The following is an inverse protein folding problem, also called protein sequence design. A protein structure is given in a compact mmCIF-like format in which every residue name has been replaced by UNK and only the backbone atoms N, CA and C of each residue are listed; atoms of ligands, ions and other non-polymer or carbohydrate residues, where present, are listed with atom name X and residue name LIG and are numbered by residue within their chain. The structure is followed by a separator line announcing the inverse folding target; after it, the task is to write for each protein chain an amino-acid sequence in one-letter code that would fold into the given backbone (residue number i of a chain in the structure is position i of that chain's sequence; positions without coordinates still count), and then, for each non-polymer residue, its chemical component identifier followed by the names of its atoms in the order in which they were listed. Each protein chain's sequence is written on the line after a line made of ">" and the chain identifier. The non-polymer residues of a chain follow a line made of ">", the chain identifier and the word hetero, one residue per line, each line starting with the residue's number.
data_IF_955978699333
#
_entry.id   IF_955978699333
#
_cell.length_a   1.000
_cell.length_b   1.000
_cell.length_c   1.000
_cell.angle_alpha   90.00
_cell.angle_beta   90.00
_cell.angle_gamma   90.00
#
_symmetry.space_group_name_H-M   'P 1'
#
loop_
_entity.id
_entity.type
_entity.pdbx_description
1 polymer ?
#
# COMPACT_ATOMS: atom_id res chain seq x y z
N UNK A 1 46.31 6.00 16.52
CA UNK A 1 45.69 4.83 16.68
C UNK A 1 44.49 4.81 18.03
N UNK A 2 43.51 4.77 18.07
CA UNK A 2 42.37 4.07 16.77
C UNK A 2 41.03 4.39 16.93
N UNK A 3 40.73 5.65 16.22
CA UNK A 3 39.31 5.94 15.91
C UNK A 3 38.96 4.76 15.43
N UNK A 4 38.09 3.48 16.25
CA UNK A 4 36.36 2.36 15.35
C UNK A 4 35.95 2.31 16.66
N UNK A 5 34.50 2.27 15.69
CA UNK A 5 33.13 1.67 16.25
C UNK A 5 32.41 2.54 17.41
N UNK A 6 31.27 3.45 16.54
CA UNK A 6 30.12 3.63 17.03
C UNK A 6 29.37 4.09 16.40
N UNK A 7 29.20 3.60 14.98
CA UNK A 7 28.32 3.52 13.60
C UNK A 7 27.68 1.87 13.82
N UNK A 8 26.05 1.61 14.17
CA UNK A 8 25.44 0.84 14.01
C UNK A 8 24.29 0.33 14.95
N UNK A 9 23.77 1.23 15.60
CA UNK A 9 22.20 1.34 16.46
C UNK A 9 21.19 1.89 15.51
N UNK A 10 21.31 2.97 14.78
CA UNK A 10 20.37 4.02 14.42
C UNK A 10 19.62 3.19 12.69
N UNK A 11 20.55 2.80 12.16
CA UNK A 11 20.38 1.91 10.52
C UNK A 11 19.02 0.76 10.49
N UNK A 12 18.93 0.14 11.83
CA UNK A 12 18.22 -0.82 12.03
C UNK A 12 16.49 -0.23 11.98
N UNK A 13 16.09 0.62 12.54
CA UNK A 13 15.33 1.82 12.57
C UNK A 13 14.43 2.29 11.27
N UNK A 14 15.52 2.68 10.60
CA UNK A 14 15.38 3.13 9.02
C UNK A 14 14.67 1.80 8.44
N UNK A 15 15.29 0.31 8.97
CA UNK A 15 14.65 -0.37 7.40
C UNK A 15 12.94 -1.27 7.67
N UNK A 16 11.81 -0.58 7.29
CA UNK A 16 11.17 -1.66 7.12
C UNK A 16 10.09 -2.27 8.30
N UNK A 17 10.74 -2.60 9.23
CA UNK A 17 10.13 -2.77 10.68
C UNK A 17 8.54 -2.14 11.11
N UNK A 18 8.96 -0.65 11.24
CA UNK A 18 7.88 0.02 11.87
C UNK A 18 6.52 0.07 11.38
N UNK A 19 6.26 0.23 10.16
CA UNK A 19 5.04 0.61 9.61
C UNK A 19 4.06 -0.59 10.04
N UNK A 20 4.48 -1.89 10.01
CA UNK A 20 3.19 -2.96 10.25
C UNK A 20 2.89 -3.30 12.04
N UNK A 21 4.38 -2.98 12.70
CA UNK A 21 3.74 -2.81 14.16
C UNK A 21 3.04 -1.46 14.77
N UNK A 22 3.52 -1.06 13.56
CA UNK A 22 1.64 0.77 13.91
C UNK A 22 0.77 0.58 13.71
N UNK A 23 0.62 -0.65 12.76
CA UNK A 23 -0.78 -0.54 12.15
C UNK A 23 -1.65 -1.61 13.20
N UNK A 24 -0.73 -2.79 13.79
CA UNK A 24 -1.32 -3.83 14.63
C UNK A 24 -1.77 -3.17 15.47
N UNK A 25 -0.73 -1.75 16.18
CA UNK A 25 -1.56 -1.32 17.32
C UNK A 25 -2.37 -0.37 17.14
N UNK A 26 -2.55 0.06 16.11
CA UNK A 26 -3.45 1.19 15.83
C UNK A 26 -5.42 0.12 16.03
N UNK A 27 -5.12 -0.80 14.78
CA UNK A 27 -5.97 -1.45 14.75
C UNK A 27 -6.52 -2.78 16.11
N UNK A 28 -5.28 -3.35 16.81
CA UNK A 28 -5.24 -4.05 17.74
C UNK A 28 -6.03 -3.55 18.72
N UNK A 29 -7.28 -2.91 19.14
CA UNK A 29 -7.72 -3.01 20.59
C UNK A 29 -7.23 -3.79 21.39
N UNK A 30 -6.65 -3.93 22.26
CA UNK A 30 -5.82 -5.21 23.51
C UNK A 30 -7.90 -5.86 24.17
N UNK A 31 -8.13 -7.06 23.49
CA UNK A 31 -9.39 -7.35 24.03
C UNK A 31 -8.29 -8.23 24.91
N UNK A 32 -8.29 -7.75 26.40
CA UNK A 32 -7.84 -8.29 27.69
C UNK A 32 -8.75 -10.07 27.84
N UNK A 33 -8.57 -11.12 26.79
CA UNK A 33 -8.52 -12.13 27.11
C UNK A 33 -8.41 -12.66 28.38
N UNK A 34 -8.86 -12.23 29.31
CA UNK A 34 -8.84 -12.89 30.90
C UNK A 34 -8.62 -14.09 31.11
N UNK A 35 -6.92 -14.54 31.60
CA UNK A 35 -6.28 -16.02 32.01
C UNK A 35 -7.56 -16.95 32.36
N UNK A 36 -7.63 -18.30 32.32
CA UNK A 36 -7.29 -18.86 33.03
C UNK A 36 -5.87 -20.09 32.65
N UNK A 37 -5.44 -20.05 33.06
CA UNK A 37 -4.55 -21.47 33.84
C UNK A 37 -3.95 -22.81 33.15
N UNK A 38 -3.55 -23.55 33.41
CA UNK A 38 -2.49 -24.45 33.12
C UNK A 38 -2.66 -25.38 31.52
N UNK A 39 -2.05 -25.32 30.85
CA UNK A 39 -1.23 -27.04 30.63
C UNK A 39 -1.32 -27.08 28.83
N UNK A 40 -0.23 -26.80 28.00
CA UNK A 40 0.43 -27.09 26.66
C UNK A 40 -0.64 -26.93 25.42
N UNK A 41 -0.17 -26.92 24.14
CA UNK A 41 1.45 -26.67 23.80
C UNK A 41 1.87 -25.35 23.31
N UNK A 42 3.09 -24.81 23.45
CA UNK A 42 3.67 -23.81 22.65
C UNK A 42 2.83 -22.74 21.88
N UNK A 43 1.93 -21.96 22.25
CA UNK A 43 1.36 -21.03 21.83
C UNK A 43 2.27 -19.85 20.75
N UNK A 44 1.70 -20.44 19.61
CA UNK A 44 2.36 -19.51 18.59
C UNK A 44 2.67 -17.79 18.78
N UNK A 45 4.11 -17.40 18.95
CA UNK A 45 3.91 -16.14 19.74
C UNK A 45 3.95 -15.06 17.88
N UNK A 46 3.10 -13.68 18.57
CA UNK A 46 3.53 -12.83 17.66
C UNK A 46 4.88 -12.20 16.80
N UNK A 47 4.85 -12.72 15.79
CA UNK A 47 6.04 -12.55 14.74
C UNK A 47 6.83 -13.86 14.56
N UNK A 48 6.89 -14.89 14.57
CA UNK A 48 7.68 -15.92 15.08
C UNK A 48 7.68 -16.38 13.23
N UNK A 49 9.36 -16.53 13.47
CA UNK A 49 8.92 -17.53 12.20
C UNK A 49 9.26 -18.94 12.07
N UNK A 50 8.45 -19.59 11.14
CA UNK A 50 7.98 -20.96 11.46
C UNK A 50 7.75 -21.34 10.21
N UNK A 51 8.54 -22.69 10.00
CA UNK A 51 7.83 -23.33 9.09
C UNK A 51 6.22 -24.36 9.14
N UNK A 52 5.22 -23.74 8.39
CA UNK A 52 4.06 -24.67 8.20
C UNK A 52 3.67 -25.22 7.52
N UNK A 53 3.13 -26.27 7.31
CA UNK A 53 2.56 -27.17 6.53
C UNK A 53 1.87 -26.83 5.76
N UNK A 54 1.72 -26.60 3.94
CA UNK A 54 1.69 -26.14 2.71
C UNK A 54 0.18 -26.37 3.08
N UNK A 55 -0.58 -27.74 3.18
CA UNK A 55 -1.97 -27.71 3.52
C UNK A 55 -2.81 -27.28 4.62
N UNK A 56 -2.10 -26.83 6.03
CA UNK A 56 -2.62 -26.16 7.27
C UNK A 56 -3.35 -24.54 6.43
N UNK A 57 -2.69 -24.35 5.58
CA UNK A 57 -2.69 -22.97 4.66
C UNK A 57 -3.54 -22.77 3.92
N UNK A 58 -4.38 -21.86 3.80
CA UNK A 58 -5.60 -21.62 2.80
C UNK A 58 -5.31 -19.95 2.11
N UNK A 59 -5.92 -19.99 1.28
CA UNK A 59 -5.87 -18.42 0.24
C UNK A 59 -6.67 -17.61 1.53
N UNK A 60 -6.41 -15.97 0.87
CA UNK A 60 -6.61 -15.19 1.63
C UNK A 60 -8.48 -15.00 0.95
N UNK A 61 -9.10 -14.91 2.05
CA UNK A 61 -10.48 -13.94 1.20
C UNK A 61 -10.43 -13.06 0.51
N UNK A 62 -9.66 -12.05 0.34
CA UNK A 62 -9.36 -10.86 -0.26
C UNK A 62 -8.32 -10.72 -1.31
N UNK A 63 -7.62 -11.43 -1.82
CA UNK A 63 -6.58 -11.77 -2.65
C UNK A 63 -7.36 -11.31 -4.61
N UNK A 64 -7.80 -10.17 -5.50
CA UNK A 64 -7.99 -9.87 -6.57
C UNK A 64 -7.26 -10.22 -7.73
N UNK A 65 -6.61 -11.15 -7.74
CA UNK A 65 -5.52 -11.05 -8.85
C UNK A 65 -5.63 -12.41 -9.76
N UNK A 66 -6.90 -12.37 -10.61
CA UNK A 66 -7.46 -13.35 -11.58
C UNK A 66 -6.05 -13.49 -12.68
N UNK A 67 -5.16 -12.55 -12.64
CA UNK A 67 -4.26 -13.46 -13.55
C UNK A 67 -2.82 -13.86 -13.19
N UNK A 68 -3.05 -15.18 -12.73
CA UNK A 68 -2.15 -15.44 -12.71
C UNK A 68 -1.17 -16.15 -14.52
N UNK A 69 -0.21 -15.59 -14.42
CA UNK A 69 0.68 -16.35 -15.43
C UNK A 69 0.78 -17.51 -15.02
N UNK A 70 0.76 -18.37 -15.50
CA UNK A 70 1.06 -19.68 -15.52
C UNK A 70 2.59 -20.06 -15.22
N UNK A 71 2.84 -19.87 -16.81
CA UNK A 71 4.22 -19.42 -17.20
C UNK A 71 5.56 -19.31 -15.68
N UNK A 72 5.54 -17.93 -15.68
CA UNK A 72 5.94 -16.76 -14.32
C UNK A 72 5.81 -17.79 -12.55
N UNK A 73 4.43 -18.52 -12.67
CA UNK A 73 4.77 -19.48 -11.68
C UNK A 73 5.55 -20.54 -11.57
N UNK A 74 5.76 -21.37 -12.42
CA UNK A 74 6.48 -22.77 -12.66
C UNK A 74 7.86 -22.06 -12.77
N UNK A 75 8.18 -20.43 -13.19
CA UNK A 75 9.90 -20.75 -12.81
C UNK A 75 10.17 -20.12 -11.58
N UNK A 76 9.01 -19.60 -11.11
CA UNK A 76 9.20 -19.27 -9.24
C UNK A 76 9.35 -20.98 -8.98
N UNK A 77 8.76 -21.76 -9.14
CA UNK A 77 8.35 -22.99 -8.49
C UNK A 77 9.85 -23.93 -8.98
N UNK A 78 10.51 -24.00 -9.69
CA UNK A 78 11.65 -24.43 -10.14
C UNK A 78 12.99 -23.40 -9.36
N UNK A 79 12.94 -22.27 -9.37
CA UNK A 79 13.72 -21.46 -8.80
C UNK A 79 13.65 -21.90 -6.93
N UNK A 80 12.54 -22.35 -6.46
CA UNK A 80 12.19 -22.37 -4.64
C UNK A 80 12.33 -23.73 -4.78
N UNK A 81 12.40 -24.92 -5.48
CA UNK A 81 12.91 -26.53 -6.06
C UNK A 81 14.54 -26.68 -5.67
N UNK A 82 15.03 -25.69 -6.24
CA UNK A 82 16.76 -25.64 -6.18
C UNK A 82 17.06 -24.78 -4.82
N UNK A 83 16.45 -23.81 -4.52
CA UNK A 83 17.12 -22.72 -3.28
C UNK A 83 15.98 -22.31 -2.10
N UNK A 84 15.11 -23.61 -2.25
CA UNK A 84 13.97 -23.11 -1.32
C UNK A 84 13.37 -21.43 -1.42
N UNK A 85 12.04 -21.16 -0.03
CA UNK A 85 11.77 -19.92 0.19
C UNK A 85 12.64 -18.91 0.56
N UNK A 86 12.92 -18.40 -0.11
CA UNK A 86 14.04 -16.93 0.46
C UNK A 86 13.64 -15.93 1.31
N UNK A 87 12.09 -15.32 0.86
CA UNK A 87 11.43 -14.60 1.64
C UNK A 87 9.89 -15.19 2.06
N UNK A 88 9.75 -15.05 3.36
CA UNK A 88 8.75 -16.10 4.28
C UNK A 88 7.34 -15.50 4.01
N UNK A 89 6.15 -15.93 3.77
CA UNK A 89 5.06 -15.45 3.55
C UNK A 89 4.30 -15.33 5.00
N UNK A 90 3.46 -14.47 4.96
CA UNK A 90 3.03 -13.90 5.92
C UNK A 90 1.07 -14.43 6.16
N UNK A 91 1.13 -15.13 7.75
CA UNK A 91 -0.32 -15.68 7.65
C UNK A 91 -0.52 -14.96 8.93
N UNK A 92 -1.87 -15.64 9.36
CA UNK A 92 -3.01 -15.17 10.45
C UNK A 92 -3.04 -17.06 10.91
N UNK A 93 -3.72 -17.02 12.33
CA UNK A 93 -4.04 -18.29 12.42
C UNK A 93 -5.29 -17.75 12.46
N UNK A 94 -6.39 -19.34 12.10
CA UNK A 94 -7.62 -19.26 12.17
C UNK A 94 -8.53 -19.95 12.98
N UNK A 95 -9.97 -19.81 13.63
CA UNK A 95 -10.62 -20.67 14.24
C UNK A 95 -10.27 -22.16 14.41
N UNK A 96 -9.96 -22.29 13.32
CA UNK A 96 -10.15 -24.10 12.90
C UNK A 96 -8.66 -24.77 13.24
N UNK A 97 -7.50 -23.88 13.66
CA UNK A 97 -6.38 -24.65 14.06
C UNK A 97 -5.63 -24.64 12.33
N UNK A 98 -6.01 -23.64 11.28
CA UNK A 98 -5.24 -23.26 9.89
C UNK A 98 -5.07 -22.07 10.11
N UNK A 99 -4.06 -21.65 8.83
CA UNK A 99 -3.92 -20.76 8.62
C UNK A 99 -3.76 -19.75 7.20
N UNK A 100 -4.26 -18.54 7.30
CA UNK A 100 -4.60 -17.65 6.33
C UNK A 100 -3.74 -17.12 5.63
N UNK A 101 -3.06 -16.92 4.04
CA UNK A 101 -2.53 -16.11 4.01
C UNK A 101 -2.85 -14.05 3.95
N UNK A 102 -1.92 -13.65 4.47
CA UNK A 102 -1.74 -12.10 4.24
C UNK A 102 -1.45 -12.02 3.19
N UNK A 103 -0.16 -12.27 3.35
CA UNK A 103 1.06 -12.13 2.05
C UNK A 103 1.74 -13.09 1.27
N UNK A 104 2.14 -12.85 0.37
CA UNK A 104 2.88 -14.40 -0.73
C UNK A 104 2.61 -15.11 -1.11
N UNK A 105 0.89 -15.08 -1.35
CA UNK A 105 0.11 -16.21 -2.23
C UNK A 105 1.10 -16.79 -3.95
N UNK A 106 1.98 -15.93 -4.32
CA UNK A 106 2.16 -16.84 -5.21
C UNK A 106 3.70 -17.65 -5.04
N UNK A 107 4.17 -17.20 -3.86
CA UNK A 107 5.46 -17.84 -3.02
C UNK A 107 4.54 -19.15 -2.56
N UNK A 108 3.70 -19.45 -1.61
CA UNK A 108 2.57 -20.29 -1.39
C UNK A 108 2.45 -21.59 -2.62
N UNK A 109 1.73 -21.17 -3.51
CA UNK A 109 1.27 -21.71 -4.90
C UNK A 109 2.38 -22.39 -5.53
N UNK A 110 3.17 -21.28 -5.57
CA UNK A 110 5.09 -21.79 -6.26
C UNK A 110 5.95 -23.21 -5.53
N UNK A 111 5.66 -23.13 -4.01
CA UNK A 111 5.80 -23.90 -3.23
C UNK A 111 5.02 -25.40 -3.53
N UNK A 112 4.05 -25.20 -3.64
CA UNK A 112 2.55 -26.59 -3.75
C UNK A 112 3.16 -27.17 -5.11
N UNK A 113 3.81 -26.00 -6.52
CA UNK A 113 4.39 -27.26 -7.85
C UNK A 113 5.35 -27.38 -7.30
N UNK A 114 6.20 -26.76 -6.56
CA UNK A 114 7.55 -27.67 -6.20
C UNK A 114 7.62 -29.09 -5.31
N UNK A 115 6.24 -29.02 -4.74
CA UNK A 115 6.13 -30.23 -4.04
C UNK A 115 7.48 -30.32 -2.83
N UNK A 116 7.02 -28.65 -1.85
CA UNK A 116 7.55 -28.56 -0.66
C UNK A 116 5.98 -29.17 0.75
N UNK A 117 6.63 -29.93 1.59
CA UNK A 117 6.14 -30.15 2.85
C UNK A 117 5.77 -29.31 3.58
N UNK A 118 6.55 -28.07 3.92
CA UNK A 118 6.53 -26.96 4.39
C UNK A 118 6.89 -25.77 3.86
N UNK A 119 6.65 -24.69 4.26
CA UNK A 119 7.02 -23.18 3.93
C UNK A 119 7.25 -22.13 5.04
N UNK A 120 8.79 -21.58 5.03
CA UNK A 120 8.45 -20.17 5.76
C UNK A 120 7.36 -19.19 6.23
N UNK A 121 7.22 -19.18 7.20
CA UNK A 121 5.54 -18.32 7.11
C UNK A 121 6.19 -17.41 8.35
N UNK A 122 5.73 -15.95 8.45
CA UNK A 122 5.94 -15.40 9.69
C UNK A 122 4.15 -15.07 10.15
N UNK A 123 4.14 -15.69 11.63
CA UNK A 123 2.80 -15.77 12.22
C UNK A 123 2.36 -14.38 12.61
N UNK A 124 1.00 -14.02 12.11
CA UNK A 124 0.97 -12.77 12.79
C UNK A 124 -0.50 -12.70 13.36
N UNK A 125 -1.07 -12.94 14.62
CA UNK A 125 -1.83 -12.33 15.25
C UNK A 125 -2.95 -11.30 15.62
N UNK A 126 -2.88 -11.01 13.90
CA UNK A 126 -4.15 -9.91 14.14
C UNK A 126 -5.41 -9.91 14.13
N UNK A 127 -6.42 -9.29 14.17
CA UNK A 127 -7.76 -9.26 13.89
C UNK A 127 -7.98 -8.93 11.99
N UNK A 128 -9.11 -9.88 12.20
CA UNK A 128 -9.75 -9.16 10.32
C UNK A 128 -9.11 -8.27 9.49
N UNK A 129 -9.34 -7.15 10.09
CA UNK A 129 -9.37 -5.69 9.79
C UNK A 129 -7.88 -5.72 9.17
N UNK A 130 -6.70 -5.82 10.81
CA UNK A 130 -5.61 -5.32 10.36
C UNK A 130 -5.05 -6.12 9.84
N UNK A 131 -5.26 -7.46 9.55
CA UNK A 131 -4.86 -8.30 8.01
C UNK A 131 -5.33 -7.83 6.73
N UNK A 132 -6.32 -7.23 6.93
CA UNK A 132 -6.52 -6.78 5.65
C UNK A 132 -5.30 -5.68 5.29
N UNK A 133 -5.63 -4.97 6.16
CA UNK A 133 -4.85 -3.34 6.31
C UNK A 133 -3.47 -3.46 6.05
N UNK A 134 -2.80 -4.73 6.36
CA UNK A 134 -1.40 -4.72 6.15
C UNK A 134 -1.37 -5.50 4.67
N UNK A 135 -1.88 -5.99 4.15
CA UNK A 135 -2.17 -6.50 2.42
C UNK A 135 -1.93 -5.72 1.88
N UNK A 136 -3.04 -4.76 2.19
CA UNK A 136 -3.14 -3.55 1.60
C UNK A 136 -2.28 -2.19 1.20
N UNK A 137 -1.28 -2.12 2.68
CA UNK A 137 0.18 -1.50 2.63
C UNK A 137 1.31 -2.25 2.06
N UNK A 138 1.31 -3.65 2.12
CA UNK A 138 2.30 -4.33 1.25
C UNK A 138 2.21 -3.81 -0.37
N UNK A 139 0.64 -3.64 -0.51
CA UNK A 139 0.32 -3.58 -2.14
C UNK A 139 0.64 -2.18 -2.55
N UNK A 140 0.73 -1.31 -1.65
CA UNK A 140 0.72 -0.21 -1.68
C UNK A 140 2.05 0.39 -1.80
N UNK A 141 3.05 -0.36 -0.91
CA UNK A 141 4.51 -0.09 -0.96
C UNK A 141 5.44 -0.76 -2.45
N UNK A 142 4.58 -1.09 -3.07
CA UNK A 142 5.02 -1.86 -4.38
C UNK A 142 5.40 -0.36 -5.72
N UNK A 143 6.82 -0.56 -5.60
CA UNK A 143 7.46 0.50 -6.45
C UNK A 143 7.15 1.13 -7.67
N UNK A 144 6.26 0.30 -8.29
CA UNK A 144 5.42 0.69 -10.16
C UNK A 144 4.14 0.84 -9.89
N UNK A 145 3.79 1.50 -8.95
CA UNK A 145 1.68 1.73 -8.89
C UNK A 145 2.05 3.18 -9.34
N UNK A 146 1.01 3.34 -10.22
CA UNK A 146 0.78 4.41 -10.78
C UNK A 146 0.64 4.88 -9.49
N UNK A 147 0.48 7.15 -9.84
CA UNK A 147 0.14 7.60 -8.77
C UNK A 147 -1.30 7.53 -8.46
N UNK A 148 -2.30 7.32 -9.13
CA UNK A 148 -4.06 7.25 -9.48
C UNK A 148 -4.06 5.97 -8.53
N UNK A 149 -3.31 4.63 -8.95
CA UNK A 149 -4.02 3.43 -8.45
C UNK A 149 -3.02 3.58 -6.74
N UNK A 150 -1.99 4.28 -6.27
CA UNK A 150 -1.83 4.71 -5.26
C UNK A 150 -2.68 5.53 -4.70
N UNK A 151 -3.11 6.67 -4.74
CA UNK A 151 -4.54 7.24 -4.67
C UNK A 151 -5.90 6.26 -3.78
N UNK A 152 -6.14 5.95 -5.13
CA UNK A 152 -7.28 4.69 -4.72
C UNK A 152 -6.72 4.17 -3.76
N UNK A 153 -6.05 3.53 -3.56
CA UNK A 153 -5.00 2.30 -2.74
C UNK A 153 -5.44 3.02 -1.48
N UNK A 154 -5.01 4.33 -1.01
CA UNK A 154 -4.65 5.09 0.25
C UNK A 154 -6.05 5.30 0.45
N UNK A 155 -6.98 6.02 0.03
CA UNK A 155 -8.50 6.26 -0.19
C UNK A 155 -8.84 4.74 0.38
N UNK A 156 -9.20 4.05 -0.48
CA UNK A 156 -9.59 2.53 0.14
C UNK A 156 -8.93 1.78 1.48
N UNK A 157 -7.51 2.48 1.97
CA UNK A 157 -7.50 2.07 3.44
C UNK A 157 -7.95 2.85 4.30
N UNK A 158 -7.85 4.14 3.98
CA UNK A 158 -8.55 5.41 4.72
C UNK A 158 -10.30 4.85 5.51
N UNK A 159 -10.96 4.79 3.71
CA UNK A 159 -12.68 3.93 4.11
C UNK A 159 -12.49 3.13 4.52
N UNK A 160 -11.85 1.89 4.46
CA UNK A 160 -12.52 0.49 4.94
C UNK A 160 -11.86 0.64 6.45
N UNK A 161 -10.89 1.07 6.87
CA UNK A 161 -10.31 1.25 8.46
C UNK A 161 -10.92 2.57 8.87
N UNK A 162 -11.50 3.57 8.79
CA UNK A 162 -11.36 5.01 9.30
C UNK A 162 -10.28 5.50 9.76
N UNK A 163 -9.68 5.39 8.90
CA UNK A 163 -8.19 5.84 9.49
C UNK A 163 -7.97 7.46 8.98
N UNK A 164 -7.66 8.05 9.94
CA UNK A 164 -6.77 9.50 9.40
C UNK A 164 -5.83 9.52 8.43
N UNK A 165 -5.79 10.85 8.21
CA UNK A 165 -4.72 10.96 7.11
C UNK A 165 -3.10 10.67 7.52
N UNK A 166 -3.16 11.15 8.86
CA UNK A 166 -1.95 11.55 9.64
C UNK A 166 -1.75 9.59 9.64
N UNK A 167 -2.76 8.52 9.89
CA UNK A 167 -2.36 6.95 10.81
C UNK A 167 -2.47 6.47 9.80
N UNK A 168 -2.32 7.06 8.30
CA UNK A 168 -2.61 6.44 7.13
C UNK A 168 -1.05 6.62 6.36
N UNK A 169 -0.48 7.82 7.00
CA UNK A 169 0.89 8.32 6.81
C UNK A 169 1.86 7.89 7.12
N UNK A 170 1.48 7.54 8.38
CA UNK A 170 2.38 6.39 9.54
C UNK A 170 2.01 4.87 9.07
N UNK A 171 1.35 4.43 8.85
CA UNK A 171 1.25 3.48 8.53
C UNK A 171 1.93 3.11 7.08
N UNK A 172 1.97 3.84 6.30
CA UNK A 172 2.58 3.42 4.93
C UNK A 172 3.89 4.01 4.76
N UNK A 173 4.66 4.78 6.11
CA UNK A 173 6.02 5.23 5.97
C UNK A 173 6.13 6.94 5.07
N UNK A 174 5.10 7.60 4.73
CA UNK A 174 5.29 8.53 4.32
C UNK A 174 4.62 10.03 4.83
N UNK A 175 4.95 11.01 4.36
CA UNK A 175 4.45 12.42 4.81
C UNK A 175 2.81 12.51 4.97
N UNK A 176 2.13 13.49 5.87
CA UNK A 176 0.83 13.19 5.84
C UNK A 176 0.61 14.07 4.36
N UNK A 177 1.24 15.04 4.23
CA UNK A 177 0.87 16.21 3.24
C UNK A 177 0.82 15.71 2.11
N UNK A 178 2.34 14.63 1.76
CA UNK A 178 1.90 13.23 0.73
C UNK A 178 0.68 12.44 0.68
N UNK A 179 0.60 11.99 1.61
CA UNK A 179 -0.82 11.32 1.73
C UNK A 179 -2.20 12.28 1.27
N UNK A 180 -2.01 13.33 1.18
CA UNK A 180 -3.26 14.43 1.31
C UNK A 180 -3.44 14.77 -0.42
N UNK A 181 -1.89 14.72 -0.53
CA UNK A 181 -1.75 15.39 -1.93
C UNK A 181 -2.34 14.11 -3.01
N UNK A 182 -1.63 13.11 -2.60
CA UNK A 182 -2.13 11.53 -3.66
C UNK A 182 -3.83 11.31 -3.55
N UNK A 183 -4.34 11.69 -2.14
CA UNK A 183 -5.92 11.58 -2.54
C UNK A 183 -7.23 12.26 -2.82
N UNK A 184 -6.02 13.65 -3.53
CA UNK A 184 -7.09 14.82 -3.61
C UNK A 184 -6.82 14.49 -5.46
N UNK A 185 -5.55 13.52 -6.03
CA UNK A 185 -5.67 13.56 -7.64
C UNK A 185 -6.86 12.70 -7.93
N UNK A 186 -7.44 11.76 -7.01
CA UNK A 186 -8.82 11.21 -7.43
C UNK A 186 -10.32 12.31 -7.65
N UNK A 187 -9.55 13.55 -7.51
CA UNK A 187 -10.87 14.28 -7.78
C UNK A 187 -10.38 15.01 -8.77
N UNK A 188 -9.67 14.87 -9.53
CA UNK A 188 -9.13 14.63 -11.03
C UNK A 188 -10.39 14.38 -12.00
N UNK A 189 -10.63 15.23 -13.14
CA UNK A 189 -12.02 14.57 -14.03
C UNK A 189 -10.95 13.67 -14.55
N UNK A 190 -11.44 12.47 -15.23
CA UNK A 190 -11.09 11.34 -15.82
C UNK A 190 -10.30 11.64 -17.20
N UNK A 191 -10.43 12.59 -18.07
CA UNK A 191 -9.60 12.76 -19.32
C UNK A 191 -8.12 13.36 -18.55
N UNK A 192 -7.83 14.25 -17.29
CA UNK A 192 -6.59 14.11 -17.17
C UNK A 192 -6.13 13.45 -16.07
N UNK A 193 -6.69 12.52 -15.38
CA UNK A 193 -6.31 11.24 -14.49
C UNK A 193 -5.76 10.38 -15.73
N UNK A 194 -5.82 10.00 -16.90
CA UNK A 194 -5.51 8.93 -17.82
C UNK A 194 -4.40 9.60 -18.64
N UNK A 195 -4.43 11.19 -18.50
CA UNK A 195 -3.08 11.95 -19.06
C UNK A 195 -1.89 12.00 -17.83
N UNK A 196 -2.31 11.83 -16.92
CA UNK A 196 -1.07 11.51 -15.64
C UNK A 196 -0.72 9.85 -15.34
N UNK A 197 -2.27 8.93 -16.05
CA UNK A 197 -1.55 7.44 -15.92
C UNK A 197 -0.47 7.11 -17.05
N UNK A 198 -0.55 8.09 -18.45
CA UNK A 198 -0.03 7.58 -19.33
C UNK A 198 1.47 8.33 -19.27
N UNK A 199 1.70 9.27 -18.24
CA UNK A 199 3.15 10.24 -17.97
C UNK A 199 2.24 11.25 -18.65
N UNK A 200 1.91 11.49 -19.47
CA UNK A 200 1.52 12.59 -20.24
C UNK A 200 2.03 14.14 -19.29
N UNK A 201 1.73 13.88 -18.16
CA UNK A 201 1.70 14.85 -17.13
C UNK A 201 2.45 14.04 -15.89
N UNK A 202 2.98 14.93 -15.22
CA UNK A 202 3.92 14.79 -13.92
C UNK A 202 2.61 15.22 -12.79
N UNK A 203 3.23 14.48 -11.47
CA UNK A 203 2.19 15.24 -10.16
C UNK A 203 2.00 16.33 -10.04
N UNK A 204 3.13 17.24 -10.19
CA UNK A 204 3.35 18.56 -10.37
C UNK A 204 1.93 19.39 -10.73
N UNK A 205 1.82 18.88 -12.08
CA UNK A 205 0.51 19.32 -13.06
C UNK A 205 -0.61 19.26 -12.70
N UNK A 206 -0.88 17.34 -12.21
CA UNK A 206 -1.61 17.52 -11.97
C UNK A 206 -2.45 17.99 -10.56
N UNK A 207 -1.66 18.43 -9.74
CA UNK A 207 -2.02 18.99 -8.39
C UNK A 207 -2.27 20.62 -8.56
N UNK A 208 -1.91 20.93 -9.46
CA UNK A 208 -2.14 22.82 -9.86
C UNK A 208 -3.41 22.72 -10.42
N UNK A 209 -3.91 21.74 -11.47
CA UNK A 209 -5.12 21.34 -12.25
C UNK A 209 -6.44 21.65 -10.92
N UNK A 210 -6.22 20.60 -10.59
CA UNK A 210 -6.92 20.56 -9.24
C UNK A 210 -8.07 21.54 -8.33
N UNK A 211 -7.38 22.97 -8.48
CA UNK A 211 -8.05 23.76 -8.15
C UNK A 211 -8.88 24.53 -9.03
N UNK A 212 -9.19 24.21 -10.25
CA UNK A 212 -10.06 24.38 -11.69
C UNK A 212 -11.26 23.77 -11.41
N UNK A 213 -12.47 24.54 -11.98
CA UNK A 213 -13.23 23.54 -12.49
C UNK A 213 -13.01 22.20 -13.53
N UNK A 214 -13.93 21.16 -13.39
CA UNK A 214 -14.04 20.10 -14.64
C UNK A 214 -13.74 20.85 -15.68
N UNK A 215 -14.53 21.70 -16.40
CA UNK A 215 -14.18 21.93 -17.87
C UNK A 215 -12.85 22.59 -18.10
N UNK A 216 -12.15 23.52 -17.04
CA UNK A 216 -10.85 23.89 -17.53
C UNK A 216 -9.94 23.46 -16.86
N UNK A 217 -9.72 21.88 -16.13
CA UNK A 217 -9.14 21.22 -16.05
C UNK A 217 -8.64 20.23 -17.52
N UNK A 218 -9.30 19.97 -17.95
CA UNK A 218 -9.87 19.54 -19.33
C UNK A 218 -8.73 20.65 -20.30
N UNK A 219 -9.06 21.80 -20.36
CA UNK A 219 -8.50 22.77 -21.17
C UNK A 219 -7.41 22.86 -20.52
N UNK A 220 -6.93 23.04 -19.75
CA UNK A 220 -5.29 23.72 -18.99
C UNK A 220 -4.81 22.32 -19.24
N UNK A 221 -5.20 21.29 -18.86
CA UNK A 221 -4.45 19.52 -19.01
C UNK A 221 -3.81 19.75 -20.27
N UNK A 222 -4.82 19.91 -21.81
CA UNK A 222 -4.50 19.89 -23.25
C UNK A 222 -3.16 20.99 -23.69
N UNK A 223 -3.59 21.97 -22.37
CA UNK A 223 -2.81 23.35 -23.04
C UNK A 223 -0.91 23.11 -22.78
N UNK A 224 -1.25 22.37 -21.12
CA UNK A 224 0.20 22.07 -20.69
C UNK A 224 0.67 20.51 -21.60
N UNK A 225 0.00 19.54 -21.71
CA UNK A 225 0.93 18.43 -22.30
C UNK A 225 1.18 18.96 -24.16
N UNK A 226 0.24 19.72 -24.81
CA UNK A 226 0.75 20.53 -26.26
C UNK A 226 1.75 21.29 -26.39
N UNK A 227 1.84 22.20 -25.29
CA UNK A 227 3.10 23.14 -25.37
C UNK A 227 4.32 22.58 -24.30
N UNK A 228 4.37 21.60 -23.43
CA UNK A 228 4.93 21.28 -22.27
C UNK A 228 5.35 22.18 -21.69
N UNK A 229 4.77 22.45 -21.20
CA UNK A 229 4.89 23.21 -19.98
C UNK A 229 5.32 22.96 -19.03
N UNK A 230 6.34 23.61 -18.69
CA UNK A 230 7.08 23.01 -16.37
C UNK A 230 5.23 23.01 -15.40
N UNK A 231 5.87 22.58 -14.35
CA UNK A 231 5.06 22.35 -12.83
C UNK A 231 4.99 24.17 -12.80
N UNK A 232 6.04 24.59 -12.87
CA UNK A 232 5.79 26.42 -12.37
C UNK A 232 5.37 27.05 -13.27
N UNK A 233 5.17 26.96 -14.37
CA UNK A 233 4.57 27.39 -15.65
C UNK A 233 2.63 27.00 -15.59
N UNK A 234 2.65 25.43 -15.69
CA UNK A 234 1.51 25.49 -15.05
C UNK A 234 0.19 26.26 -13.70
N UNK A 235 1.31 26.26 -12.50
CA UNK A 235 0.86 26.97 -11.36
C UNK A 235 0.50 28.44 -12.03
N UNK A 236 1.32 28.73 -13.12
CA UNK A 236 1.30 30.46 -13.49
C UNK A 236 -0.19 30.33 -14.61
N UNK A 237 -0.37 29.49 -15.09
CA UNK A 237 -1.58 29.56 -15.84
C UNK A 237 -2.59 29.06 -15.36
N UNK A 238 -2.74 28.00 -14.31
CA UNK A 238 -3.96 28.08 -13.48
C UNK A 238 -4.35 29.20 -12.61
N UNK A 239 -3.54 29.82 -12.00
CA UNK A 239 -3.54 31.28 -11.22
C UNK A 239 -4.07 31.92 -12.25
N UNK A 240 -4.03 32.50 -13.26
CA UNK A 240 -4.60 33.24 -14.08
C UNK A 240 -5.72 32.89 -14.90
N UNK A 241 -5.91 31.88 -14.80
CA UNK A 241 -7.88 31.23 -14.70
C UNK A 241 -8.38 31.64 -13.65
N UNK A 242 -8.02 31.24 -12.94
CA UNK A 242 -8.27 31.69 -11.76
C UNK A 242 -9.12 33.07 -11.31
N UNK A 243 -7.72 34.15 -11.69
CA UNK A 243 -7.98 35.25 -11.58
C UNK A 243 -8.99 36.07 -12.32
N UNK A 244 -9.29 35.75 -13.71
CA UNK A 244 -9.94 35.87 -15.23
C UNK A 244 -11.34 35.31 -14.52
N UNK A 245 -11.23 33.70 -14.09
CA UNK A 245 -13.06 33.47 -13.40
C UNK A 245 -13.77 34.37 -12.69
N UNK A 246 -13.05 34.58 -11.54
CA UNK A 246 -13.13 35.59 -10.26
C UNK A 246 -13.73 36.97 -10.48
N UNK A 247 -13.05 37.64 -11.68
CA UNK A 247 -13.37 38.97 -12.00
C UNK A 247 -14.63 38.91 -13.16
N UNK A 248 -15.22 37.82 -13.55
CA UNK A 248 -16.41 37.61 -14.14
C UNK A 248 -17.87 37.42 -13.16
N UNK A 249 -17.82 37.41 -12.40
CA UNK A 249 -18.96 37.60 -11.11
C UNK A 249 -19.71 39.02 -11.46
N UNK A 250 -21.20 38.63 -11.84
CA UNK A 250 -21.91 39.31 -12.32
C UNK A 250 -22.85 39.94 -11.23
N UNK A 251 -22.37 41.33 -11.39
CA UNK A 251 -23.11 42.70 -10.43
C UNK A 251 -24.67 42.16 -10.19
N UNK A 252 -24.62 41.67 -9.05
CA UNK A 252 -25.69 41.58 -8.33
C UNK A 252 -27.10 42.37 -9.00
N UNK A 253 -27.89 41.76 -9.75
CA UNK A 253 -29.45 42.22 -10.27
C UNK A 253 -30.30 42.33 -9.16
N UNK A 254 -30.59 43.48 -9.17
CA UNK A 254 -31.09 44.36 -7.69
C UNK A 254 -32.48 43.04 -6.98
#
# INVERSE_FOLDING_TARGET
>A
MNDKKKLGKGLDALLSTGSTQTMASLLGKPTQLQQPDAGQPTEDKDGDLKNIPIDLIQRGKYQPRTDMHEEALEELAASIKKQGVMQPIVIRPTSSEKYEIIAGERRWRASQIAGLDTIPAIIKRVGDEAAIAMSLIENIQRENLNPIEEAMALKRLQDEFELTQQEVADAVGKSRTTITNLIRLIGLRIDVRTMLENGDLEMGHARALLSLSDEQQSEAARTVVGRGLSVRQTESLVRRLLADSGSRRPARAF
#
